data_IF_585029214896
#
_entry.id   IF_585029214896
#
_cell.length_a   1.000
_cell.length_b   1.000
_cell.length_c   1.000
_cell.angle_alpha   90.00
_cell.angle_beta   90.00
_cell.angle_gamma   90.00
#
_symmetry.space_group_name_H-M   'P 1'
#
loop_
_entity.id
_entity.type
_entity.pdbx_description
1 polymer ?
#
# COMPACT_ATOMS: atom_id res chain seq x y z
N UNK A 1 11.54 -41.18 -24.05
CA UNK A 1 11.45 -39.61 -24.01
C UNK A 1 10.82 -38.50 -23.53
N UNK A 2 10.88 -38.31 -22.60
CA UNK A 2 10.24 -37.19 -21.97
C UNK A 2 9.94 -36.06 -23.00
N UNK A 3 8.59 -35.56 -23.17
CA UNK A 3 8.81 -34.43 -23.88
C UNK A 3 8.06 -33.65 -23.29
N UNK A 4 8.78 -32.15 -22.46
CA UNK A 4 8.30 -31.32 -21.81
C UNK A 4 8.16 -30.04 -22.65
N UNK A 5 6.74 -29.55 -22.72
CA UNK A 5 6.00 -28.53 -23.99
C UNK A 5 6.50 -27.18 -23.38
N UNK A 6 7.36 -27.16 -22.03
CA UNK A 6 7.69 -25.87 -21.34
C UNK A 6 9.03 -25.77 -22.28
N UNK A 7 9.40 -24.07 -22.39
CA UNK A 7 10.26 -23.74 -22.85
C UNK A 7 11.12 -24.18 -21.61
N UNK A 8 13.03 -23.68 -21.99
CA UNK A 8 13.85 -24.36 -21.16
C UNK A 8 14.35 -23.57 -20.57
N UNK A 9 14.09 -22.44 -20.53
CA UNK A 9 13.99 -21.22 -19.54
C UNK A 9 12.89 -21.30 -18.49
N UNK A 10 11.73 -21.39 -18.78
CA UNK A 10 10.84 -21.85 -17.75
C UNK A 10 11.05 -23.07 -16.64
N UNK A 11 11.24 -23.92 -17.73
CA UNK A 11 11.76 -25.84 -17.10
C UNK A 11 13.32 -25.04 -15.95
N UNK A 12 14.17 -24.35 -16.45
CA UNK A 12 15.21 -24.13 -15.41
C UNK A 12 14.83 -23.19 -14.09
N UNK A 13 14.05 -22.30 -14.52
CA UNK A 13 13.22 -21.58 -13.59
C UNK A 13 12.45 -22.79 -11.99
N UNK A 14 11.70 -24.03 -12.91
CA UNK A 14 10.96 -24.36 -11.88
C UNK A 14 12.33 -25.34 -11.07
N UNK A 15 13.37 -25.75 -11.55
CA UNK A 15 14.32 -26.55 -11.53
C UNK A 15 15.10 -25.80 -10.00
N UNK A 16 15.73 -24.42 -10.53
CA UNK A 16 16.00 -24.00 -9.27
C UNK A 16 15.22 -23.39 -8.27
N UNK A 17 13.76 -23.42 -8.72
CA UNK A 17 12.57 -23.12 -7.21
C UNK A 17 12.89 -24.41 -6.16
N UNK A 18 12.82 -25.35 -7.22
CA UNK A 18 12.43 -26.90 -6.28
C UNK A 18 14.14 -26.82 -5.49
N UNK A 19 15.00 -26.51 -5.86
CA UNK A 19 16.68 -26.44 -5.49
C UNK A 19 16.70 -25.56 -4.51
N UNK A 20 15.60 -24.80 -4.10
CA UNK A 20 15.77 -23.54 -3.11
C UNK A 20 17.23 -22.47 -3.87
N UNK A 21 17.64 -22.26 -4.92
CA UNK A 21 18.67 -22.05 -5.52
C UNK A 21 18.37 -20.73 -6.41
N UNK A 22 19.29 -19.41 -6.37
CA UNK A 22 18.48 -18.11 -6.98
C UNK A 22 18.97 -18.63 -8.76
N UNK A 23 17.50 -18.24 -9.30
CA UNK A 23 17.02 -18.09 -10.59
C UNK A 23 17.36 -16.76 -11.28
N UNK A 24 17.86 -15.80 -10.52
CA UNK A 24 18.47 -14.61 -11.24
C UNK A 24 19.58 -14.22 -12.07
N UNK A 25 20.48 -15.38 -11.69
CA UNK A 25 21.66 -15.09 -12.22
C UNK A 25 21.60 -15.51 -13.91
N UNK A 26 20.21 -16.18 -14.41
CA UNK A 26 19.91 -16.30 -15.50
C UNK A 26 18.89 -15.59 -16.15
N UNK A 27 19.06 -14.45 -15.22
CA UNK A 27 18.18 -13.14 -15.68
C UNK A 27 17.08 -13.40 -17.16
N UNK A 28 15.76 -14.11 -16.25
CA UNK A 28 14.60 -14.74 -16.51
C UNK A 28 13.77 -13.36 -16.64
N UNK A 29 12.86 -13.60 -17.74
CA UNK A 29 12.06 -12.32 -17.94
C UNK A 29 10.68 -12.87 -17.46
N UNK A 30 10.10 -11.94 -16.92
CA UNK A 30 9.76 -11.82 -16.07
C UNK A 30 7.78 -12.90 -16.49
N UNK A 31 7.57 -12.60 -17.98
CA UNK A 31 6.59 -13.49 -18.29
C UNK A 31 6.80 -15.15 -18.20
N UNK A 32 8.32 -15.54 -18.22
CA UNK A 32 9.09 -16.88 -17.76
C UNK A 32 8.66 -17.20 -16.21
N UNK A 33 9.13 -15.72 -15.49
CA UNK A 33 8.40 -16.56 -14.50
C UNK A 33 7.20 -16.41 -13.76
N UNK A 34 6.20 -15.87 -14.54
CA UNK A 34 4.98 -16.30 -14.32
C UNK A 34 4.22 -17.64 -14.59
N UNK A 35 4.85 -17.98 -16.32
CA UNK A 35 4.69 -19.39 -16.32
C UNK A 35 5.27 -20.06 -15.62
N UNK A 36 6.74 -20.18 -14.90
CA UNK A 36 6.85 -21.41 -14.13
C UNK A 36 6.28 -21.43 -13.46
N UNK A 37 5.79 -20.12 -12.23
CA UNK A 37 5.08 -20.63 -10.97
C UNK A 37 3.58 -21.27 -11.66
N UNK A 38 2.74 -20.74 -12.45
CA UNK A 38 1.85 -21.22 -13.12
C UNK A 38 1.49 -22.89 -13.60
N UNK A 39 2.86 -23.53 -13.63
CA UNK A 39 2.69 -24.57 -14.07
C UNK A 39 3.43 -25.70 -13.29
N UNK A 40 3.92 -24.95 -12.13
CA UNK A 40 4.39 -25.73 -10.69
C UNK A 40 3.45 -26.96 -10.17
N UNK A 41 2.38 -26.55 -10.57
CA UNK A 41 1.52 -27.95 -10.11
C UNK A 41 1.09 -29.21 -11.39
N UNK A 42 1.37 -29.15 -12.10
CA UNK A 42 1.64 -29.42 -13.41
C UNK A 42 3.05 -30.91 -13.01
N UNK A 43 3.92 -30.41 -12.51
CA UNK A 43 5.09 -30.95 -11.68
C UNK A 43 4.50 -31.65 -10.48
N UNK A 44 3.39 -31.48 -10.26
CA UNK A 44 2.92 -32.41 -8.57
C UNK A 44 3.70 -30.69 -7.76
N UNK A 45 4.14 -29.66 -7.82
CA UNK A 45 4.72 -28.85 -6.98
C UNK A 45 3.10 -28.00 -6.48
N UNK A 46 3.00 -27.41 -5.02
CA UNK A 46 2.48 -26.28 -4.76
C UNK A 46 2.83 -25.13 -4.42
N UNK A 47 2.78 -24.09 -5.88
CA UNK A 47 3.64 -22.46 -5.38
C UNK A 47 3.40 -22.55 -3.61
N UNK A 48 2.32 -22.39 -3.14
CA UNK A 48 1.95 -21.78 -1.77
C UNK A 48 3.33 -22.80 -0.87
N UNK A 49 3.56 -24.28 -1.09
CA UNK A 49 4.26 -24.60 0.40
C UNK A 49 6.00 -24.15 -0.03
N UNK A 50 6.23 -23.96 -1.87
CA UNK A 50 7.38 -23.48 -1.73
C UNK A 50 7.97 -22.19 -2.22
N UNK A 51 7.24 -21.29 -2.32
CA UNK A 51 7.35 -20.24 -2.59
C UNK A 51 7.54 -19.15 -1.14
N UNK A 52 8.35 -19.35 -0.36
CA UNK A 52 7.96 -19.37 1.11
C UNK A 52 9.06 -18.14 0.88
N UNK A 53 8.33 -16.90 2.72
CA UNK A 53 9.24 -16.34 2.78
C UNK A 53 11.09 -16.39 2.51
N UNK A 54 11.71 -15.25 2.08
CA UNK A 54 13.00 -15.60 1.87
C UNK A 54 13.92 -16.43 0.98
N UNK A 55 12.74 -17.57 0.46
CA UNK A 55 13.43 -18.03 -0.50
C UNK A 55 13.88 -17.25 -1.89
N UNK A 56 15.16 -17.90 -3.03
CA UNK A 56 15.30 -16.58 -4.05
C UNK A 56 13.96 -16.45 -4.80
N UNK A 57 13.22 -17.35 -4.97
CA UNK A 57 12.02 -17.08 -6.11
C UNK A 57 11.08 -16.08 -5.56
N UNK A 58 10.54 -16.24 -3.72
CA UNK A 58 10.03 -15.18 -3.07
C UNK A 58 10.65 -13.91 -3.55
N UNK A 59 11.99 -13.78 -3.06
CA UNK A 59 12.52 -12.48 -2.97
C UNK A 59 12.66 -11.59 -4.96
N UNK A 60 13.06 -12.54 -5.65
CA UNK A 60 13.16 -12.49 -6.76
C UNK A 60 11.41 -11.85 -7.61
N UNK A 61 10.34 -12.50 -7.08
CA UNK A 61 8.84 -12.08 -7.40
C UNK A 61 8.86 -10.37 -6.55
N UNK A 62 9.43 -10.51 -5.60
CA UNK A 62 8.95 -9.35 -4.70
C UNK A 62 9.68 -8.09 -5.36
N UNK A 63 10.68 -8.61 -6.27
CA UNK A 63 11.48 -7.30 -6.53
C UNK A 63 11.09 -6.58 -8.37
N UNK A 64 10.46 -7.89 -8.65
CA UNK A 64 9.07 -7.19 -9.61
C UNK A 64 7.90 -6.90 -9.14
N UNK A 65 7.47 -6.57 -7.69
CA UNK A 65 6.20 -6.02 -7.09
C UNK A 65 6.02 -4.75 -7.51
N UNK A 66 7.55 -4.03 -7.40
CA UNK A 66 7.49 -2.35 -7.55
C UNK A 66 7.59 -2.03 -9.16
N UNK A 67 7.45 -2.64 -10.47
CA UNK A 67 7.06 -2.57 -11.32
C UNK A 67 5.87 -3.35 -11.67
N UNK A 68 5.19 -4.23 -11.77
CA UNK A 68 4.17 -5.04 -11.96
C UNK A 68 3.19 -5.29 -10.70
N UNK A 69 3.11 -4.49 -10.00
CA UNK A 69 2.50 -4.90 -8.81
C UNK A 69 0.93 -5.23 -8.59
N UNK A 70 0.56 -5.37 -10.04
CA UNK A 70 -1.18 -6.20 -10.15
C UNK A 70 -0.89 -7.55 -9.94
N UNK A 71 0.09 -7.43 -11.42
CA UNK A 71 0.39 -9.27 -11.56
C UNK A 71 1.08 -10.15 -10.85
N UNK A 72 2.05 -9.61 -9.84
CA UNK A 72 2.29 -10.06 -8.97
C UNK A 72 1.41 -10.64 -7.73
N UNK A 73 0.53 -9.69 -7.76
CA UNK A 73 -0.36 -9.70 -6.77
C UNK A 73 -1.66 -10.57 -7.02
N UNK A 74 -1.75 -10.50 -8.17
CA UNK A 74 -2.88 -11.52 -8.68
C UNK A 74 -2.18 -12.98 -8.83
N UNK A 75 -1.09 -13.31 -9.52
CA UNK A 75 -0.37 -14.82 -9.22
C UNK A 75 -0.35 -15.09 -7.70
N UNK A 76 0.28 -14.43 -6.75
CA UNK A 76 0.38 -14.46 -5.66
C UNK A 76 -1.08 -14.83 -4.64
N UNK A 77 -2.46 -14.43 -5.56
CA UNK A 77 -3.48 -14.61 -5.11
C UNK A 77 -3.98 -15.79 -5.77
N UNK A 78 -3.86 -16.43 -6.72
CA UNK A 78 -3.91 -17.28 -7.48
C UNK A 78 -3.68 -18.58 -6.93
N UNK A 79 -2.23 -18.54 -6.59
CA UNK A 79 -2.07 -19.46 -6.23
C UNK A 79 -1.25 -19.91 -4.87
N UNK A 80 -2.66 -18.66 -3.96
CA UNK A 80 -2.85 -18.91 -2.50
C UNK A 80 -0.94 -18.62 -1.92
N UNK A 81 -0.71 -17.81 -2.11
CA UNK A 81 1.03 -17.17 -1.34
C UNK A 81 0.88 -15.66 -0.28
N UNK A 82 0.68 -16.12 0.65
CA UNK A 82 -0.61 -14.78 1.26
C UNK A 82 1.18 -14.13 1.27
N UNK A 83 1.97 -14.54 2.03
CA UNK A 83 3.07 -13.71 2.01
C UNK A 83 3.71 -12.83 1.00
N UNK A 84 3.50 -12.73 -0.39
CA UNK A 84 3.57 -12.45 -1.23
C UNK A 84 2.72 -11.03 -1.61
N UNK A 85 1.11 -11.59 -1.52
CA UNK A 85 0.19 -10.66 -1.87
C UNK A 85 0.24 -9.50 -0.33
N UNK A 86 0.85 -9.83 0.41
CA UNK A 86 0.29 -8.96 1.70
C UNK A 86 2.10 -7.70 1.39
N UNK A 87 3.15 -8.57 0.94
CA UNK A 87 4.01 -7.22 0.78
C UNK A 87 3.95 -6.38 -0.53
N UNK A 88 3.27 -7.02 -1.67
CA UNK A 88 3.15 -6.20 -2.77
C UNK A 88 1.79 -5.90 -2.61
N UNK A 89 0.62 -5.93 -1.49
CA UNK A 89 -0.26 -4.92 -1.50
C UNK A 89 -0.32 -3.23 -1.34
N UNK A 90 1.27 -3.24 -1.03
CA UNK A 90 1.24 -1.50 -0.08
C UNK A 90 1.43 -1.05 -1.55
N UNK A 91 2.23 -1.43 -3.00
CA UNK A 91 2.60 -0.86 -3.88
C UNK A 91 1.32 -0.41 -4.70
N UNK A 92 -0.49 -1.14 -4.17
CA UNK A 92 -1.11 -0.90 -4.87
C UNK A 92 -2.40 -0.03 -4.66
N UNK A 93 -1.37 0.59 -3.41
CA UNK A 93 -2.35 1.69 -2.39
C UNK A 93 -2.37 2.87 -3.52
N UNK A 94 -1.82 3.46 -5.02
CA UNK A 94 -1.96 4.24 -5.21
C UNK A 94 -2.03 3.62 -6.92
N UNK A 95 -2.99 2.48 -6.92
CA UNK A 95 -3.21 1.84 -8.45
C UNK A 95 -4.90 2.33 -7.97
N UNK A 96 -5.40 2.90 -9.72
CA UNK A 96 -6.93 2.49 -9.77
C UNK A 96 -7.33 1.39 -9.38
N UNK A 97 -8.37 1.30 -8.33
CA UNK A 97 -8.96 -0.25 -8.36
C UNK A 97 -9.91 -0.37 -9.89
N UNK A 98 -10.25 0.50 -10.05
CA UNK A 98 -11.42 1.01 -11.66
C UNK A 98 -10.55 0.16 -12.48
N UNK A 99 -9.53 0.10 -12.88
CA UNK A 99 -8.56 -0.67 -14.10
C UNK A 99 -8.38 -1.92 -13.83
N UNK A 100 -9.20 -2.89 -12.78
CA UNK A 100 -8.91 -4.35 -12.45
C UNK A 100 -10.23 -4.67 -13.45
N UNK A 101 -9.90 -5.21 -14.63
CA UNK A 101 -10.64 -6.16 -15.54
C UNK A 101 -11.14 -7.38 -14.91
N UNK A 102 -12.20 -7.62 -15.62
CA UNK A 102 -12.83 -9.12 -15.22
C UNK A 102 -11.96 -9.88 -15.26
N UNK A 103 -10.82 -9.99 -16.55
CA UNK A 103 -9.82 -11.03 -16.66
C UNK A 103 -8.91 -11.13 -14.97
N UNK A 104 -8.70 -10.22 -14.64
CA UNK A 104 -7.05 -9.79 -13.35
C UNK A 104 -8.43 -9.91 -12.65
N UNK A 105 -9.41 -9.78 -11.90
CA UNK A 105 -10.72 -10.23 -11.22
C UNK A 105 -10.66 -11.53 -11.28
N UNK A 106 -10.61 -12.42 -11.98
CA UNK A 106 -10.98 -13.70 -12.14
C UNK A 106 -10.06 -14.22 -11.50
N UNK A 107 -8.41 -13.61 -12.03
CA UNK A 107 -6.87 -14.07 -11.62
C UNK A 107 -7.41 -13.99 -10.14
N UNK A 108 -7.19 -12.60 -9.53
CA UNK A 108 -7.00 -12.73 -7.79
C UNK A 108 -7.75 -13.25 -7.07
N UNK A 109 -9.17 -13.57 -7.32
CA UNK A 109 -10.30 -14.19 -6.95
C UNK A 109 -10.41 -13.35 -5.93
N UNK A 110 -12.12 -14.41 -5.32
CA UNK A 110 -13.16 -13.40 -4.50
C UNK A 110 -11.96 -12.74 -3.07
N UNK A 111 -11.59 -13.47 -2.51
CA UNK A 111 -11.17 -13.30 -1.06
C UNK A 111 -10.32 -12.59 -1.43
N UNK A 112 -9.26 -12.29 -2.15
CA UNK A 112 -8.22 -11.85 -2.28
C UNK A 112 -8.51 -10.01 -2.76
N UNK A 113 -9.46 -10.04 -4.10
CA UNK A 113 -10.39 -8.79 -4.11
C UNK A 113 -10.39 -8.19 -3.06
N UNK A 114 -11.47 -8.74 -2.24
CA UNK A 114 -12.10 -8.08 -0.96
C UNK A 114 -10.86 -7.54 -0.09
N UNK A 115 -10.36 -8.28 0.16
CA UNK A 115 -8.91 -7.82 1.45
C UNK A 115 -8.12 -6.50 0.58
N UNK A 116 -8.17 -6.28 -0.94
CA UNK A 116 -7.57 -5.27 -1.47
C UNK A 116 -8.41 -3.89 -1.39
N UNK A 117 -9.81 -4.74 -1.74
CA UNK A 117 -10.94 -3.20 -1.72
C UNK A 117 -10.91 -2.84 -0.11
N UNK A 118 -10.85 -3.67 0.99
CA UNK A 118 -11.29 -3.48 2.03
C UNK A 118 -9.61 -2.19 2.85
N UNK A 119 -8.34 -2.57 1.81
CA UNK A 119 -7.45 -2.37 2.37
C UNK A 119 -7.59 -0.43 2.08
N UNK A 120 -7.99 -0.04 0.60
CA UNK A 120 -8.20 0.65 0.29
C UNK A 120 -9.42 1.75 1.00
N UNK A 121 -10.73 1.05 1.33
CA UNK A 121 -11.65 1.55 2.34
C UNK A 121 -11.49 1.97 3.72
N UNK A 122 -10.70 1.34 4.30
CA UNK A 122 -10.64 1.08 5.84
C UNK A 122 -9.30 2.31 5.67
N UNK A 123 -8.46 2.55 4.51
CA UNK A 123 -7.09 3.93 4.87
C UNK A 123 -8.05 4.82 4.91
N UNK A 124 -8.86 4.87 3.65
CA UNK A 124 -9.72 6.25 3.31
C UNK A 124 -10.75 6.93 4.67
N UNK A 125 -11.39 5.73 5.31
CA UNK A 125 -12.41 5.93 6.53
C UNK A 125 -11.41 6.64 7.49
N UNK A 126 -10.04 6.40 8.24
CA UNK A 126 -9.14 6.42 8.86
C UNK A 126 -9.04 8.53 8.31
N UNK A 127 -8.15 8.27 7.29
CA UNK A 127 -7.66 9.96 7.11
C UNK A 127 -9.61 10.77 7.26
N UNK A 128 -10.21 10.21 6.57
CA UNK A 128 -12.04 10.98 7.04
C UNK A 128 -12.21 11.23 8.55
N UNK A 129 -11.43 10.16 9.26
CA UNK A 129 -11.67 10.26 10.68
C UNK A 129 -10.75 11.33 11.57
N UNK A 130 -9.88 10.85 10.76
CA UNK A 130 -8.11 12.20 11.14
C UNK A 130 -8.39 13.72 11.04
N UNK A 131 -8.93 14.11 9.67
CA UNK A 131 -8.59 14.97 9.08
C UNK A 131 -9.32 16.34 9.69
N UNK A 132 -11.10 16.06 10.09
CA UNK A 132 -12.05 16.93 10.38
C UNK A 132 -11.70 17.67 11.59
N UNK A 133 -11.28 17.12 12.61
CA UNK A 133 -10.73 17.35 13.72
C UNK A 133 -10.03 18.45 14.44
N UNK A 134 -10.06 19.65 14.30
CA UNK A 134 -9.14 21.22 14.63
C UNK A 134 -7.99 20.82 15.92
N UNK A 135 -6.97 21.70 15.38
CA UNK A 135 -6.16 21.37 16.97
C UNK A 135 -7.26 22.07 18.07
N UNK A 136 -6.75 22.18 19.58
CA UNK A 136 -7.12 22.19 20.89
C UNK A 136 -7.32 24.16 20.71
N UNK A 137 -7.99 24.53 21.49
CA UNK A 137 -8.02 25.57 21.71
C UNK A 137 -7.39 26.18 23.01
N UNK A 138 -6.77 27.63 23.15
CA UNK A 138 -5.86 27.51 24.66
C UNK A 138 -6.50 28.57 25.74
N UNK A 139 -6.57 29.16 26.73
CA UNK A 139 -7.55 30.22 27.33
C UNK A 139 -7.05 31.03 26.59
N UNK A 140 -8.39 32.26 26.71
CA UNK A 140 -7.88 33.17 25.86
C UNK A 140 -6.94 34.58 26.98
N UNK A 141 -5.94 35.09 25.64
CA UNK A 141 -5.11 35.55 26.36
C UNK A 141 -5.36 37.09 25.95
N UNK A 142 -4.45 38.45 26.61
CA UNK A 142 -4.43 39.29 26.02
C UNK A 142 -3.66 39.76 24.15
N UNK A 143 -3.61 38.86 23.81
CA UNK A 143 -2.74 38.51 22.62
C UNK A 143 -3.68 37.87 21.51
N UNK A 144 -4.53 36.89 22.21
CA UNK A 144 -5.36 35.97 21.24
C UNK A 144 -7.00 35.71 21.66
N UNK A 145 -7.50 36.36 21.37
CA UNK A 145 -9.04 35.88 21.83
C UNK A 145 -9.71 34.85 20.96
N UNK A 146 -10.84 34.46 21.41
CA UNK A 146 -11.38 33.17 20.79
C UNK A 146 -11.64 33.33 19.20
N UNK A 147 -11.68 34.53 18.70
CA UNK A 147 -11.94 34.95 17.35
C UNK A 147 -10.91 34.45 16.68
N UNK A 148 -9.39 35.25 17.04
CA UNK A 148 -8.11 34.62 16.18
C UNK A 148 -8.50 33.23 16.34
N UNK A 149 -8.63 32.46 17.58
CA UNK A 149 -9.11 30.19 17.59
C UNK A 149 -9.89 30.33 16.56
N UNK A 150 -11.22 30.83 16.56
CA UNK A 150 -11.89 30.21 15.75
C UNK A 150 -11.31 30.49 14.04
N UNK A 151 -10.88 31.65 13.79
CA UNK A 151 -9.97 31.95 12.69
C UNK A 151 -9.06 30.28 12.48
N UNK A 152 -7.86 29.90 13.27
CA UNK A 152 -7.94 29.05 13.01
C UNK A 152 -8.38 27.66 12.69
N UNK A 153 -9.20 27.62 13.44
CA UNK A 153 -10.65 26.76 13.36
C UNK A 153 -10.78 26.20 11.69
N UNK A 154 -11.42 27.70 11.05
CA UNK A 154 -11.97 27.55 9.92
C UNK A 154 -10.84 27.42 9.10
N UNK A 155 -9.37 27.74 8.95
CA UNK A 155 -8.38 27.68 8.12
C UNK A 155 -8.21 26.15 8.18
N UNK A 156 -7.91 25.46 9.32
CA UNK A 156 -7.96 24.01 9.21
C UNK A 156 -9.12 23.38 8.67
N UNK A 157 -10.29 23.85 8.94
CA UNK A 157 -11.15 23.12 7.96
C UNK A 157 -10.78 23.37 6.27
N UNK A 158 -10.29 24.09 5.84
CA UNK A 158 -9.73 24.38 4.63
C UNK A 158 -9.09 23.64 4.04
N UNK A 159 -7.88 23.41 4.92
CA UNK A 159 -7.08 22.55 5.06
C UNK A 159 -7.33 21.02 4.54
N UNK A 160 -8.06 21.14 6.00
CA UNK A 160 -8.68 19.71 6.03
C UNK A 160 -9.50 18.96 4.72
N UNK A 161 -10.27 19.99 4.26
CA UNK A 161 -11.45 20.10 2.69
C UNK A 161 -10.17 19.72 2.03
N UNK A 162 -9.19 20.70 1.63
CA UNK A 162 -8.48 20.32 0.60
C UNK A 162 -7.91 19.00 0.70
N UNK A 163 -6.85 18.52 1.61
CA UNK A 163 -6.57 17.20 1.57
C UNK A 163 -7.83 16.03 2.22
N UNK A 164 -8.85 16.34 1.90
CA UNK A 164 -10.35 15.42 1.74
C UNK A 164 -10.62 15.42 0.20
N UNK A 165 -10.54 16.07 -0.36
CA UNK A 165 -10.52 16.66 -2.09
C UNK A 165 -9.51 15.37 -2.61
N UNK A 166 -7.96 15.36 -2.59
CA UNK A 166 -6.89 14.71 -2.85
C UNK A 166 -6.73 13.15 -2.25
N UNK A 167 -7.83 12.83 -1.65
CA UNK A 167 -7.79 11.67 -0.89
C UNK A 167 -7.80 10.49 -1.36
N UNK A 168 -6.24 9.93 -1.56
CA UNK A 168 -6.15 8.36 -2.27
C UNK A 168 -5.52 7.78 -0.97
N UNK A 169 -5.58 6.48 -0.99
CA UNK A 169 -5.33 5.63 -0.16
C UNK A 169 -3.34 5.60 0.19
N UNK A 170 -2.63 6.00 -0.74
CA UNK A 170 -1.53 6.74 -1.38
C UNK A 170 -0.85 7.59 -0.50
N UNK A 171 -1.60 8.59 0.24
CA UNK A 171 -1.17 10.04 0.21
C UNK A 171 -0.43 10.03 1.26
N UNK A 172 0.49 11.01 0.45
CA UNK A 172 1.92 10.91 1.46
C UNK A 172 1.55 11.33 2.69
N UNK A 173 2.62 11.13 4.08
CA UNK A 173 2.70 12.29 4.93
C UNK A 173 3.25 13.45 4.80
N UNK A 174 4.50 13.61 4.05
CA UNK A 174 4.77 14.88 3.42
C UNK A 174 3.52 15.46 2.71
N UNK A 175 2.74 15.36 2.04
CA UNK A 175 1.57 16.50 1.40
C UNK A 175 0.69 16.34 2.55
N UNK A 176 0.40 15.65 3.63
CA UNK A 176 -0.28 16.46 4.71
C UNK A 176 0.72 16.95 5.37
N UNK A 177 1.77 17.05 5.76
CA UNK A 177 2.02 18.16 6.63
C UNK A 177 2.44 19.39 5.66
N UNK A 178 3.11 19.69 4.78
CA UNK A 178 3.27 20.78 3.66
C UNK A 178 1.55 21.55 4.02
N UNK A 179 0.52 20.72 3.26
CA UNK A 179 -0.66 21.33 3.62
C UNK A 179 -1.47 22.25 5.10
N UNK A 180 -0.82 21.49 5.99
CA UNK A 180 -1.35 21.91 7.49
C UNK A 180 0.00 22.65 7.97
N UNK A 181 0.97 22.62 7.63
CA UNK A 181 2.36 23.77 8.12
C UNK A 181 2.21 25.31 7.40
N UNK A 182 1.36 25.12 6.46
CA UNK A 182 1.37 26.14 6.08
C UNK A 182 0.14 27.09 6.43
N UNK A 183 -0.29 26.60 7.71
CA UNK A 183 -1.63 27.16 8.36
C UNK A 183 -0.98 28.19 9.42
N UNK A 184 0.36 27.84 10.01
CA UNK A 184 1.30 28.36 10.97
C UNK A 184 1.94 29.60 10.39
N UNK A 185 2.25 30.28 9.65
CA UNK A 185 2.73 31.18 8.83
C UNK A 185 1.82 32.32 8.37
N UNK A 186 0.60 32.30 9.16
CA UNK A 186 -0.66 33.10 9.73
C UNK A 186 -0.81 32.95 10.64
N UNK A 187 0.05 32.54 11.86
CA UNK A 187 -0.56 32.95 13.27
C UNK A 187 0.98 33.26 13.76
N UNK A 188 0.49 34.46 14.53
CA UNK A 188 0.86 35.03 15.51
C UNK A 188 1.16 34.50 17.02
N UNK A 189 0.38 33.91 17.47
CA UNK A 189 -0.07 33.59 18.84
C UNK A 189 1.21 32.53 18.90
N UNK A 190 2.39 31.96 19.87
CA UNK A 190 2.58 31.35 20.17
C UNK A 190 2.21 30.17 20.72
N UNK A 191 1.25 30.10 21.49
CA UNK A 191 0.21 28.97 22.03
C UNK A 191 -0.83 28.39 20.72
N UNK A 192 -1.26 29.34 19.74
CA UNK A 192 -1.80 28.41 18.85
C UNK A 192 -0.97 27.74 17.73
N UNK A 193 0.35 28.64 17.49
CA UNK A 193 1.05 27.39 16.88
C UNK A 193 1.57 26.18 17.80
N UNK A 194 1.76 26.14 19.04
CA UNK A 194 2.12 24.79 19.64
C UNK A 194 0.90 23.67 19.71
N UNK A 195 -0.43 24.48 20.04
CA UNK A 195 -1.62 23.58 19.45
C UNK A 195 -1.74 23.21 18.27
N UNK A 196 -1.19 23.39 17.13
CA UNK A 196 -1.75 23.58 15.76
C UNK A 196 -0.07 22.51 15.82
N UNK A 197 0.94 22.30 16.01
CA UNK A 197 1.92 21.37 15.99
C UNK A 197 1.60 20.34 16.56
N UNK A 198 1.48 20.59 18.21
CA UNK A 198 0.78 19.14 18.35
C UNK A 198 -0.66 18.37 17.27
N UNK A 199 -1.04 18.84 17.13
CA UNK A 199 -1.92 18.25 16.06
C UNK A 199 -2.27 18.14 15.00
N UNK A 200 -1.10 18.63 14.59
CA UNK A 200 -0.36 17.81 13.31
C UNK A 200 0.56 16.85 13.64
N UNK A 201 1.58 16.71 14.62
CA UNK A 201 1.63 15.50 14.70
C UNK A 201 0.98 14.61 15.03
N UNK A 202 -0.10 14.89 16.15
CA UNK A 202 -1.11 13.81 16.07
C UNK A 202 -2.07 12.67 14.55
N UNK A 203 -1.76 13.75 13.77
CA UNK A 203 -2.61 13.57 12.70
C UNK A 203 -1.39 12.62 12.11
N UNK A 204 -0.23 13.20 11.69
CA UNK A 204 0.83 13.12 11.28
C UNK A 204 1.24 10.88 11.52
N UNK A 205 1.39 10.97 13.12
CA UNK A 205 1.13 9.35 14.02
C UNK A 205 0.37 8.56 13.32
N UNK A 206 -1.10 9.15 13.38
CA UNK A 206 -1.93 8.21 13.35
C UNK A 206 -2.28 7.68 12.02
N UNK A 207 -2.07 8.66 10.96
CA UNK A 207 -1.80 8.65 9.47
C UNK A 207 -0.49 7.81 8.92
N UNK A 208 0.42 7.64 9.63
CA UNK A 208 1.35 6.36 9.33
C UNK A 208 1.07 5.11 10.26
N UNK A 209 0.57 4.98 10.82
CA UNK A 209 0.22 4.33 11.61
C UNK A 209 -1.03 3.02 11.05
N UNK A 210 -1.49 3.86 10.12
CA UNK A 210 -2.87 2.82 9.27
C UNK A 210 -2.27 2.25 8.01
N UNK A 211 -2.58 0.88 8.80
CA UNK A 211 -1.86 -0.33 7.99
C UNK A 211 -1.90 -0.29 6.17
N UNK A 212 -0.86 -0.63 5.52
CA UNK A 212 -0.18 -0.43 4.42
C UNK A 212 -0.58 -1.41 3.52
N UNK A 213 -0.45 -3.00 4.13
CA UNK A 213 -0.47 -3.79 3.86
C UNK A 213 -2.27 -5.01 3.74
N UNK A 214 -2.75 -5.59 3.17
CA UNK A 214 -3.78 -6.41 3.49
C UNK A 214 -4.23 -7.34 4.70
N UNK A 215 -4.86 -7.54 5.19
CA UNK A 215 -4.82 -9.09 6.23
C UNK A 215 -4.98 -9.90 6.11
N UNK A 216 -4.06 -10.73 6.40
CA UNK A 216 -4.19 -12.66 5.77
C UNK A 216 -5.18 -13.12 7.29
N UNK A 217 -5.68 -13.09 7.74
CA UNK A 217 -6.84 -13.13 8.50
C UNK A 217 -8.07 -13.47 8.26
#
# INVERSE_FOLDING_TARGET
MIIVPESAAVLNIIIHTIYNSPCAQNSPKFEELIEAVDKMPLYGLTPNTIILPKSPMHDLLLAHGALRPLDIYALAAYHNIPSLAEKVSSHLLGFSLSNINDEMACRIGAPYLRRLFLLHTNRLEELKRILPKPPYIHPATEDCSFESQAKLARAWAMGATHLAWEMRPDLSIHTIKSVLESLKDKLKCTDCQAMLEKRIHEVLTRWAAVKCTISLE
#
